data_IF_630170159912
#
_entry.id   IF_630170159912
#
_cell.length_a   1.000
_cell.length_b   1.000
_cell.length_c   1.000
_cell.angle_alpha   90.00
_cell.angle_beta   90.00
_cell.angle_gamma   90.00
#
_symmetry.space_group_name_H-M   'P 1'
#
loop_
_entity.id
_entity.type
_entity.pdbx_description
1 polymer ?
#
# COMPACT_ATOMS: atom_id res chain seq x y z
N UNK A 1 23.93 14.31 -2.88
CA UNK A 1 23.25 13.95 -2.76
C UNK A 1 22.36 13.44 -3.37
N UNK A 2 22.30 12.18 -3.92
CA UNK A 2 21.42 11.85 -4.48
C UNK A 2 19.53 11.50 -4.13
N UNK A 3 19.09 12.12 -4.10
CA UNK A 3 17.48 11.49 -4.11
C UNK A 3 17.33 10.43 -4.49
N UNK A 4 17.18 9.18 -3.67
CA UNK A 4 16.56 7.76 -4.13
C UNK A 4 15.33 8.10 -4.57
N UNK A 5 14.90 8.63 -5.67
CA UNK A 5 13.35 8.99 -6.18
C UNK A 5 12.78 7.44 -6.52
N UNK A 6 12.12 6.69 -5.85
CA UNK A 6 11.22 6.04 -6.24
C UNK A 6 9.83 6.55 -6.78
N UNK A 7 9.59 6.07 -7.58
CA UNK A 7 7.98 7.49 -8.57
C UNK A 7 7.40 5.79 -8.74
N UNK A 8 5.87 6.23 -8.42
CA UNK A 8 4.90 4.99 -8.71
C UNK A 8 4.04 5.12 -9.97
N UNK A 9 4.04 4.74 -11.02
CA UNK A 9 3.10 4.71 -12.16
C UNK A 9 1.68 3.40 -12.16
N UNK A 10 0.73 4.27 -12.61
CA UNK A 10 -0.52 3.66 -12.96
C UNK A 10 -1.01 3.91 -14.07
N UNK A 11 -1.88 3.15 -15.15
CA UNK A 11 -2.20 3.25 -16.09
C UNK A 11 -3.30 4.61 -15.73
N UNK A 12 -4.50 5.20 -16.32
CA UNK A 12 -5.17 5.72 -16.79
C UNK A 12 -6.51 4.44 -16.45
N UNK A 13 -6.65 3.55 -17.24
CA UNK A 13 -7.52 2.53 -17.28
C UNK A 13 -7.24 1.98 -15.40
N UNK A 14 -6.45 1.71 -15.47
CA UNK A 14 -6.41 0.84 -13.82
C UNK A 14 -6.73 1.42 -12.77
N UNK A 15 -6.22 3.24 -12.78
CA UNK A 15 -7.02 4.04 -12.24
C UNK A 15 -8.31 3.81 -11.95
N UNK A 16 -9.00 4.42 -13.18
CA UNK A 16 -10.49 4.48 -13.25
C UNK A 16 -11.18 3.28 -13.17
N UNK A 17 -10.81 1.96 -13.38
CA UNK A 17 -10.97 1.18 -12.87
C UNK A 17 -11.42 1.14 -11.75
N UNK A 18 -10.01 1.17 -11.01
CA UNK A 18 -9.89 1.24 -9.24
C UNK A 18 -10.76 1.98 -8.42
N UNK A 19 -11.44 3.35 -9.22
CA UNK A 19 -12.16 4.47 -9.02
C UNK A 19 -13.69 3.81 -9.03
N UNK A 20 -13.87 3.09 -10.40
CA UNK A 20 -15.41 2.49 -10.06
C UNK A 20 -15.53 1.58 -9.24
N UNK A 21 -15.02 0.36 -9.13
CA UNK A 21 -14.88 -0.02 -8.21
C UNK A 21 -15.64 0.16 -7.14
N UNK A 22 -14.43 1.02 -6.66
CA UNK A 22 -14.77 2.00 -4.88
C UNK A 22 -16.03 2.07 -4.61
N UNK A 23 -16.37 3.36 -5.97
CA UNK A 23 -17.89 4.16 -5.70
C UNK A 23 -19.09 3.14 -5.64
N UNK A 24 -19.09 1.98 -6.04
CA UNK A 24 -19.55 1.12 -6.56
C UNK A 24 -20.53 0.46 -5.06
N UNK A 25 -19.94 0.55 -3.94
CA UNK A 25 -19.98 0.05 -2.68
C UNK A 25 -19.89 1.78 -1.85
N UNK A 26 -20.92 1.37 -0.59
CA UNK A 26 -21.24 2.36 0.43
C UNK A 26 -20.43 2.10 1.50
N UNK A 27 -19.21 1.29 1.56
CA UNK A 27 -18.24 0.88 2.98
C UNK A 27 -16.94 1.68 2.33
N UNK A 28 -16.04 1.23 3.28
CA UNK A 28 -14.54 1.23 3.12
C UNK A 28 -14.75 -0.31 2.49
N UNK A 29 -13.42 -0.22 1.70
CA UNK A 29 -13.23 -1.35 0.83
C UNK A 29 -11.58 -0.94 1.37
N UNK A 30 -10.86 -2.52 0.65
CA UNK A 30 -9.28 -2.76 1.01
C UNK A 30 -9.42 -3.71 -0.50
N UNK A 31 -8.20 -3.67 -1.02
CA UNK A 31 -7.74 -4.59 -1.94
C UNK A 31 -6.29 -4.92 -1.91
N UNK A 32 -5.45 -5.78 -3.29
CA UNK A 32 -4.20 -5.37 -3.04
C UNK A 32 -3.84 -5.00 -4.62
N UNK A 33 -2.75 -4.29 -4.46
CA UNK A 33 -2.32 -3.80 -6.01
C UNK A 33 -1.08 -4.74 -7.03
N UNK A 34 -1.66 -5.12 -8.04
CA UNK A 34 -0.98 -6.10 -8.77
C UNK A 34 -0.06 -5.29 -10.00
N UNK A 35 1.29 -5.61 -10.02
CA UNK A 35 1.81 -5.24 -10.82
C UNK A 35 3.27 -5.35 -10.58
N UNK A 36 4.13 -4.82 -11.32
CA UNK A 36 5.77 -5.34 -11.16
C UNK A 36 6.56 -3.85 -10.93
N UNK A 37 7.95 -4.74 -10.23
CA UNK A 37 8.74 -3.11 -9.51
C UNK A 37 9.72 -2.95 -10.71
N UNK A 38 10.26 -1.99 -11.31
CA UNK A 38 11.36 -1.83 -11.88
C UNK A 38 12.08 -1.05 -11.36
N UNK A 39 13.40 -1.52 -10.89
CA UNK A 39 14.78 -1.23 -10.28
C UNK A 39 15.70 -0.98 -11.60
N UNK A 40 16.19 0.58 -11.32
CA UNK A 40 16.74 1.39 -12.19
C UNK A 40 18.12 1.27 -11.27
N UNK A 41 19.23 0.79 -12.31
CA UNK A 41 20.33 0.60 -11.29
C UNK A 41 21.14 1.85 -11.63
N UNK A 42 20.99 2.60 -10.69
CA UNK A 42 22.65 3.51 -10.38
C UNK A 42 23.78 2.98 -9.74
N UNK A 43 24.52 2.41 -10.29
CA UNK A 43 25.37 2.08 -9.73
C UNK A 43 26.40 2.70 -8.31
N UNK A 44 25.83 3.23 -7.01
CA UNK A 44 26.93 3.27 -6.20
C UNK A 44 27.15 2.45 -4.82
N UNK A 45 28.31 1.41 -4.79
CA UNK A 45 28.65 1.07 -3.69
C UNK A 45 28.24 1.74 -2.67
N UNK A 46 28.00 1.36 -1.05
CA UNK A 46 28.05 1.72 -0.03
C UNK A 46 28.00 0.94 0.53
N UNK A 47 29.33 0.89 1.96
CA UNK A 47 29.00 0.08 2.95
C UNK A 47 27.72 0.81 4.27
N UNK A 48 26.57 -0.01 4.65
CA UNK A 48 26.54 0.24 6.17
C UNK A 48 25.62 -0.79 6.50
N UNK A 49 25.89 -1.56 7.42
CA UNK A 49 24.93 -2.95 8.20
C UNK A 49 23.91 -2.01 8.72
N UNK A 50 22.77 -2.08 8.92
CA UNK A 50 21.86 -1.16 9.81
C UNK A 50 20.44 -2.07 10.05
N UNK A 51 20.76 -2.96 11.07
CA UNK A 51 19.68 -3.89 12.12
C UNK A 51 18.77 -2.40 12.42
N UNK A 52 17.28 -2.80 12.29
CA UNK A 52 16.60 -2.39 12.80
C UNK A 52 15.76 -3.44 13.14
N UNK A 53 15.62 -3.33 14.67
CA UNK A 53 14.50 -3.86 15.65
C UNK A 53 13.29 -4.12 15.58
N UNK A 54 12.64 -5.13 15.42
CA UNK A 54 11.49 -5.39 14.78
C UNK A 54 10.22 -5.23 16.07
N UNK A 55 10.03 -3.77 16.55
CA UNK A 55 8.96 -3.69 17.71
C UNK A 55 7.74 -4.75 17.63
N UNK A 56 7.66 -5.86 18.05
CA UNK A 56 6.68 -7.12 17.75
C UNK A 56 5.04 -6.37 18.81
N UNK A 57 4.26 -5.51 17.94
CA UNK A 57 2.91 -4.45 18.48
C UNK A 57 1.91 -6.12 18.32
N UNK A 58 1.97 -6.45 19.50
CA UNK A 58 0.55 -7.64 19.74
C UNK A 58 -0.79 -6.80 19.86
N UNK A 59 -0.80 -6.43 18.65
CA UNK A 59 -2.64 -6.16 18.35
C UNK A 59 -3.40 -6.96 17.84
N UNK A 60 -4.37 -6.93 18.08
CA UNK A 60 -5.68 -7.86 17.89
C UNK A 60 -5.79 -7.42 16.56
N UNK A 61 -5.41 -8.16 15.32
CA UNK A 61 -5.55 -8.49 13.53
C UNK A 61 -4.45 -8.71 13.11
N UNK A 62 -4.13 -9.78 13.58
CA UNK A 62 -3.38 -10.59 13.10
C UNK A 62 -3.89 -11.42 11.90
N UNK A 63 -3.52 -11.35 10.79
CA UNK A 63 -3.78 -12.09 9.08
C UNK A 63 -3.62 -13.55 9.02
N UNK A 64 -4.57 -14.26 8.65
CA UNK A 64 -4.62 -15.77 8.52
C UNK A 64 -3.62 -15.72 6.83
N UNK A 65 -2.78 -16.22 7.24
CA UNK A 65 -1.81 -16.22 6.04
C UNK A 65 -2.80 -17.64 5.15
N UNK A 66 -3.37 -18.49 5.69
CA UNK A 66 -4.00 -19.65 4.80
C UNK A 66 -4.78 -19.53 3.90
N UNK A 67 -5.80 -18.53 5.09
CA UNK A 67 -6.88 -17.92 4.07
C UNK A 67 -6.11 -16.89 3.09
N UNK A 68 -5.62 -16.07 3.31
CA UNK A 68 -4.33 -14.94 2.26
C UNK A 68 -4.29 -15.54 1.01
N UNK A 69 -2.98 -16.69 1.33
CA UNK A 69 -3.01 -17.28 0.17
C UNK A 69 -4.17 -18.08 -0.76
N UNK A 70 -4.70 -18.39 -0.08
CA UNK A 70 -6.13 -19.08 -1.01
C UNK A 70 -6.89 -18.09 -1.59
N UNK A 71 -6.80 -16.62 -0.82
CA UNK A 71 -7.55 -15.44 -1.94
C UNK A 71 -6.11 -15.14 -2.50
N UNK A 72 -5.69 -15.13 -2.70
CA UNK A 72 -4.61 -14.18 -3.52
C UNK A 72 -4.36 -15.28 -4.90
N UNK A 73 -4.59 -16.40 -4.38
CA UNK A 73 -4.45 -18.14 -5.61
C UNK A 73 -3.31 -17.59 -6.16
N UNK A 74 -1.76 -17.95 -5.57
CA UNK A 74 -0.95 -17.96 -6.19
C UNK A 74 -0.46 -16.82 -7.13
N UNK A 75 -0.64 -15.41 -6.62
CA UNK A 75 -0.13 -14.97 -7.31
C UNK A 75 0.25 -13.55 -6.55
N UNK A 76 1.02 -14.25 -5.64
CA UNK A 76 1.52 -13.55 -4.71
C UNK A 76 2.65 -12.64 -4.90
N UNK A 77 3.66 -12.95 -6.23
CA UNK A 77 4.69 -12.59 -6.22
C UNK A 77 4.56 -11.02 -7.70
N UNK A 78 2.92 -11.23 -7.58
CA UNK A 78 2.49 -9.98 -8.67
C UNK A 78 2.14 -8.93 -7.53
N UNK A 79 1.79 -8.91 -6.49
CA UNK A 79 1.64 -7.73 -5.31
C UNK A 79 2.64 -7.13 -5.43
N UNK A 80 3.08 -5.85 -5.59
CA UNK A 80 3.72 -5.02 -5.48
C UNK A 80 2.94 -3.80 -3.63
N UNK A 81 2.06 -4.20 -3.63
CA UNK A 81 1.20 -3.54 -2.75
C UNK A 81 -0.04 -3.88 -2.15
N UNK A 82 -0.78 -2.53 -1.25
CA UNK A 82 -2.18 -2.95 -0.86
C UNK A 82 -2.67 -1.24 -1.27
N UNK A 83 -4.07 -1.41 -1.45
CA UNK A 83 -4.91 -0.17 -1.23
C UNK A 83 -6.31 -0.22 0.01
N UNK A 84 -6.12 0.57 0.31
CA UNK A 84 -6.89 1.42 0.97
C UNK A 84 -7.96 2.55 1.14
N UNK A 85 -9.49 2.49 0.89
CA UNK A 85 -10.17 3.07 -0.16
C UNK A 85 -11.39 3.55 1.38
N UNK A 86 -11.26 4.96 1.78
CA UNK A 86 -12.09 5.36 2.81
C UNK A 86 -13.06 6.30 2.39
N UNK A 87 -14.40 6.42 3.27
CA UNK A 87 -14.97 7.27 2.50
C UNK A 87 -15.46 8.52 3.72
N UNK A 88 -15.38 9.78 2.94
CA UNK A 88 -14.90 11.22 4.56
C UNK A 88 -14.71 10.69 4.88
N UNK A 89 -13.06 10.26 5.05
CA UNK A 89 -12.26 10.31 6.17
C UNK A 89 -10.89 10.54 6.29
N UNK A 90 -10.14 10.79 6.57
CA UNK A 90 -8.80 11.12 6.58
C UNK A 90 -8.06 10.10 5.83
N UNK A 91 -7.13 10.54 4.89
CA UNK A 91 -6.05 9.53 4.66
C UNK A 91 -4.87 9.37 5.21
N UNK A 92 -5.01 9.75 6.81
CA UNK A 92 -3.95 9.50 7.68
C UNK A 92 -4.01 7.62 8.02
N UNK A 93 -2.93 7.43 7.86
CA UNK A 93 -2.66 5.69 7.90
C UNK A 93 -3.09 5.63 9.60
N UNK A 94 -3.99 5.04 10.19
CA UNK A 94 -4.09 4.34 11.38
C UNK A 94 -3.27 3.69 12.17
N UNK A 95 -2.93 3.11 13.28
CA UNK A 95 -2.35 2.09 13.61
C UNK A 95 -2.49 0.68 13.12
N UNK A 96 -3.96 0.24 12.50
CA UNK A 96 -4.26 -0.98 12.04
C UNK A 96 -3.34 -1.06 10.81
N UNK A 97 -3.46 0.42 9.81
CA UNK A 97 -2.75 0.09 8.15
C UNK A 97 -1.44 -0.16 8.84
N UNK A 98 -0.66 0.69 9.62
CA UNK A 98 0.67 0.34 10.23
C UNK A 98 0.65 -0.91 9.99
N UNK A 99 0.13 -1.72 11.18
CA UNK A 99 0.27 -2.93 11.67
C UNK A 99 -0.13 -3.67 10.22
N UNK A 100 -1.21 -3.78 10.00
CA UNK A 100 -1.17 -4.48 8.34
C UNK A 100 -0.06 -4.57 7.19
N UNK A 101 0.14 -3.33 7.17
CA UNK A 101 1.30 -3.25 5.91
C UNK A 101 2.97 -3.68 6.80
N UNK A 102 3.27 -3.87 7.92
CA UNK A 102 4.31 -4.47 8.01
C UNK A 102 4.08 -6.38 8.30
N UNK A 103 2.92 -6.67 8.23
CA UNK A 103 2.36 -8.25 7.72
C UNK A 103 2.12 -8.59 6.66
N UNK A 104 1.62 -7.66 5.91
CA UNK A 104 1.83 -8.00 4.61
C UNK A 104 3.15 -7.99 3.53
N UNK A 105 4.07 -7.23 4.16
CA UNK A 105 5.49 -6.97 4.10
C UNK A 105 6.03 -8.10 4.09
N UNK A 106 6.08 -8.71 5.36
CA UNK A 106 6.46 -10.07 5.80
C UNK A 106 5.95 -11.31 4.73
N UNK A 107 4.50 -10.90 4.41
CA UNK A 107 3.73 -12.22 3.58
C UNK A 107 4.54 -12.53 2.23
N UNK A 108 4.32 -11.18 1.49
CA UNK A 108 4.56 -11.10 0.33
C UNK A 108 6.38 -10.67 -0.43
N UNK A 109 6.62 -10.12 0.55
CA UNK A 109 8.17 -10.10 0.28
C UNK A 109 9.17 -10.68 0.75
N UNK A 110 9.97 -11.20 0.32
CA UNK A 110 10.60 -12.31 0.54
C UNK A 110 12.06 -11.69 1.33
N UNK A 111 12.85 -10.73 0.62
CA UNK A 111 14.16 -9.80 0.41
C UNK A 111 13.76 -8.38 1.15
N UNK A 112 14.55 -8.05 1.88
CA UNK A 112 14.60 -6.72 2.49
C UNK A 112 14.36 -5.22 1.17
N UNK A 113 15.33 -5.57 0.07
CA UNK A 113 14.57 -4.98 -0.44
C UNK A 113 13.24 -5.07 -1.79
N UNK A 114 12.45 -5.65 -1.37
CA UNK A 114 11.29 -6.25 -2.02
C UNK A 114 10.10 -5.25 -0.67
N UNK A 115 11.04 -5.33 0.45
CA UNK A 115 9.95 -4.88 1.75
C UNK A 115 9.98 -3.17 1.24
N UNK A 116 11.32 -2.83 0.85
CA UNK A 116 11.42 -1.26 0.62
C UNK A 116 10.56 -0.58 -0.28
N UNK A 117 9.98 -1.37 -1.12
CA UNK A 117 9.09 -0.90 -2.46
C UNK A 117 7.78 -1.16 -2.90
N UNK A 118 7.41 -1.88 -1.26
CA UNK A 118 5.93 -2.43 -0.96
C UNK A 118 5.25 -1.14 -0.59
N UNK A 119 3.90 -1.27 -1.42
CA UNK A 119 3.65 0.09 -1.31
C UNK A 119 1.98 0.03 -0.45
N UNK A 120 1.56 1.42 -0.09
CA UNK A 120 0.40 1.22 1.04
C UNK A 120 -0.38 2.76 0.19
N UNK A 121 -1.05 2.54 -0.84
CA UNK A 121 -2.33 3.53 -1.27
C UNK A 121 -3.31 3.41 -0.51
N UNK A 122 -3.62 4.94 -0.17
CA UNK A 122 -4.63 5.66 0.52
C UNK A 122 -5.83 6.11 -0.49
N UNK A 123 -6.90 5.73 -0.68
CA UNK A 123 -7.68 6.36 -1.13
C UNK A 123 -8.69 7.16 -0.33
N UNK A 124 -9.27 8.24 -1.27
CA UNK A 124 -10.26 9.23 -0.24
C UNK A 124 -11.37 9.72 -0.99
N UNK A 125 -12.36 9.57 -0.92
CA UNK A 125 -13.64 9.95 -1.58
C UNK A 125 -14.42 10.68 -0.89
N UNK A 126 -14.80 12.11 -0.64
CA UNK A 126 -15.27 13.04 0.01
C UNK A 126 -16.24 13.75 -0.83
N UNK A 127 -17.54 14.00 -0.63
CA UNK A 127 -18.70 14.89 -0.85
C UNK A 127 -18.57 16.22 -0.29
N UNK A 128 -19.05 17.16 -0.86
CA UNK A 128 -19.40 18.06 -0.28
C UNK A 128 -20.93 18.45 0.53
N UNK A 129 -21.17 19.10 1.48
CA UNK A 129 -22.52 18.91 1.69
C UNK A 129 -23.95 19.17 0.76
N UNK A 130 -23.44 20.32 -0.08
CA UNK A 130 -24.31 19.99 -1.30
C UNK A 130 -24.79 19.37 -2.20
N UNK A 131 -23.72 17.87 -2.21
CA UNK A 131 -23.38 17.27 -2.89
C UNK A 131 -23.37 17.13 -4.42
N UNK A 132 -22.78 18.59 -4.86
CA UNK A 132 -22.28 18.93 -6.01
C UNK A 132 -21.21 18.70 -6.56
N UNK A 133 -20.11 18.36 -5.56
CA UNK A 133 -18.80 18.53 -5.72
C UNK A 133 -18.63 17.09 -5.32
N UNK A 134 -17.45 16.45 -5.74
CA UNK A 134 -17.19 15.14 -5.70
C UNK A 134 -15.30 14.68 -5.47
N UNK A 135 -14.88 15.05 -4.40
CA UNK A 135 -13.36 14.79 -4.40
C UNK A 135 -12.65 13.01 -4.13
N UNK A 136 -12.38 13.51 -5.12
CA UNK A 136 -11.57 12.15 -5.03
C UNK A 136 -9.62 12.69 -4.64
N UNK A 137 -9.06 11.71 -3.57
CA UNK A 137 -7.66 12.18 -3.43
C UNK A 137 -7.01 10.73 -3.33
N UNK A 138 -5.70 10.70 -3.54
CA UNK A 138 -4.91 8.95 -3.70
C UNK A 138 -3.86 9.32 -2.86
N UNK A 139 -3.17 8.82 -1.94
CA UNK A 139 -1.65 9.46 -1.60
C UNK A 139 -1.63 7.65 -1.83
N UNK A 140 0.19 7.49 -2.08
CA UNK A 140 0.79 6.35 -1.84
C UNK A 140 2.03 6.82 -1.22
N UNK A 141 2.18 5.09 -0.43
CA UNK A 141 3.66 5.66 0.71
C UNK A 141 4.32 4.52 0.48
N UNK A 142 5.71 4.38 0.43
CA UNK A 142 6.27 3.20 0.72
C UNK A 142 6.65 2.45 1.99
N UNK A 143 6.69 3.67 2.86
CA UNK A 143 6.40 3.82 4.38
C UNK A 143 5.27 4.24 4.86
N UNK A 144 4.70 3.89 5.25
CA UNK A 144 3.63 4.61 6.50
C UNK A 144 4.04 4.91 7.92
N UNK A 145 5.20 5.61 7.84
CA UNK A 145 6.17 5.59 9.17
C UNK A 145 6.55 7.31 9.67
N UNK A 146 6.86 7.98 8.80
CA UNK A 146 6.88 9.68 8.95
C UNK A 146 5.80 10.72 8.69
N UNK A 147 5.35 11.47 10.10
CA UNK A 147 4.08 12.66 9.70
C UNK A 147 6.18 13.49 9.83
#
# INVERSE_FOLDING_TARGET
>A
MADNTSSVTISGAALSYLIYENVKTVSDQMGFLVGEVLTYVTKKVTDTDRQVDSTELHIIGKIDEGKLKEFVNGREKEIVGWYRFRLNSSLFPTLRDKVLHKQFENIFCDDDNDKQHFIAGMLGYNVTEKKNTHKFRLESSSSPTEN
#
